data_IF_320930063224
#
_entry.id   IF_320930063224
#
_cell.length_a   1.000
_cell.length_b   1.000
_cell.length_c   1.000
_cell.angle_alpha   90.00
_cell.angle_beta   90.00
_cell.angle_gamma   90.00
#
_symmetry.space_group_name_H-M   'P 1'
#
loop_
_entity.id
_entity.type
_entity.pdbx_description
1 polymer ?
#
# COMPACT_ATOMS: atom_id res chain seq x y z
N UNK A 1 12.38 -4.07 21.34
CA UNK A 1 12.29 -5.51 20.79
C UNK A 1 12.15 -5.46 19.31
N UNK A 2 13.01 -6.35 18.57
CA UNK A 2 13.00 -6.51 17.33
C UNK A 2 11.67 -6.73 16.25
N UNK A 3 10.99 -5.91 15.41
CA UNK A 3 9.92 -6.20 14.74
C UNK A 3 10.27 -6.98 13.67
N UNK A 4 9.58 -7.61 12.59
CA UNK A 4 9.79 -8.28 11.28
C UNK A 4 8.01 -7.51 10.87
N UNK A 5 8.12 -7.40 9.47
CA UNK A 5 7.54 -6.68 8.74
C UNK A 5 7.15 -7.41 7.40
N UNK A 6 6.51 -7.98 6.75
CA UNK A 6 5.82 -8.09 5.69
C UNK A 6 4.87 -7.71 4.98
N UNK A 7 5.86 -6.84 3.81
CA UNK A 7 4.11 -5.86 2.84
C UNK A 7 4.67 -6.33 1.32
N UNK A 8 3.48 -6.20 1.14
CA UNK A 8 3.02 -6.11 -0.61
C UNK A 8 2.81 -5.45 -1.20
N UNK A 9 4.32 -4.97 -2.04
CA UNK A 9 3.62 -3.85 -3.00
C UNK A 9 3.52 -3.88 -4.40
N UNK A 10 2.29 -3.65 -5.02
CA UNK A 10 2.21 -3.33 -6.01
C UNK A 10 2.94 -2.41 -6.89
N UNK A 11 3.82 -3.11 -7.89
CA UNK A 11 5.10 -2.51 -8.62
C UNK A 11 4.70 -2.48 -10.16
N UNK A 12 4.58 -0.96 -10.61
CA UNK A 12 4.43 -0.88 -12.55
C UNK A 12 5.42 -1.30 -12.92
N UNK A 13 6.30 -0.97 -12.73
CA UNK A 13 7.82 -0.86 -13.40
C UNK A 13 9.01 -1.69 -12.13
N UNK A 14 9.05 -3.06 -12.56
CA UNK A 14 10.11 -3.96 -11.67
C UNK A 14 11.42 -3.05 -11.74
N UNK A 15 11.91 -2.76 -12.16
CA UNK A 15 13.18 -2.28 -11.84
C UNK A 15 13.56 -1.09 -10.92
N UNK A 16 12.80 0.09 -11.90
CA UNK A 16 13.27 1.01 -11.10
C UNK A 16 12.04 1.41 -9.77
N UNK A 17 11.37 0.74 -9.55
CA UNK A 17 10.11 0.89 -8.24
C UNK A 17 10.85 -0.11 -7.43
N UNK A 18 11.13 -1.22 -7.42
CA UNK A 18 12.30 -2.03 -6.58
C UNK A 18 13.53 -1.34 -5.77
N UNK A 19 14.01 -0.85 -6.64
CA UNK A 19 14.98 0.27 -6.00
C UNK A 19 14.50 1.35 -5.25
N UNK A 20 13.54 2.07 -5.74
CA UNK A 20 12.56 3.14 -4.28
C UNK A 20 12.30 2.69 -3.51
N UNK A 21 11.71 1.30 -3.48
CA UNK A 21 11.10 0.82 -2.62
C UNK A 21 12.02 0.60 -1.20
N UNK A 22 12.91 -0.20 -1.41
CA UNK A 22 14.40 -0.35 -0.78
C UNK A 22 14.46 0.43 -0.23
N UNK A 23 14.88 2.20 -1.33
CA UNK A 23 15.14 3.51 -0.71
C UNK A 23 14.53 3.53 0.57
N UNK A 24 13.10 3.65 0.20
CA UNK A 24 12.17 4.27 1.03
C UNK A 24 11.90 3.47 2.19
N UNK A 25 12.23 2.16 2.36
CA UNK A 25 12.29 1.03 2.87
C UNK A 25 12.93 1.76 4.35
N UNK A 26 14.30 1.83 3.45
CA UNK A 26 15.62 1.79 4.48
C UNK A 26 15.94 3.48 5.01
N UNK A 27 15.15 4.09 4.49
CA UNK A 27 14.96 6.12 5.19
C UNK A 27 14.10 5.36 6.61
N UNK A 28 12.96 5.04 6.39
CA UNK A 28 12.46 4.72 7.97
C UNK A 28 13.06 4.22 8.66
N UNK A 29 12.62 4.86 10.31
CA UNK A 29 13.91 5.26 11.43
C UNK A 29 13.66 3.94 11.69
N UNK A 30 14.69 3.39 12.66
CA UNK A 30 14.45 1.82 13.04
C UNK A 30 14.50 0.97 12.27
N UNK A 31 14.77 0.78 11.37
CA UNK A 31 15.11 -0.32 10.17
C UNK A 31 16.39 -0.74 9.98
N UNK A 32 16.71 -1.75 10.55
CA UNK A 32 18.28 -2.70 10.33
C UNK A 32 18.26 -3.21 8.95
N UNK A 33 17.44 -3.90 8.68
CA UNK A 33 17.90 -4.96 7.56
C UNK A 33 16.29 -4.55 6.42
N UNK A 34 16.80 -4.59 5.32
CA UNK A 34 15.59 -4.50 4.08
C UNK A 34 15.48 -5.87 3.09
N UNK A 35 14.60 -6.99 2.51
CA UNK A 35 14.81 -7.27 1.80
C UNK A 35 13.32 -7.75 0.28
N UNK A 36 14.13 -7.82 -0.41
CA UNK A 36 13.02 -8.10 -1.42
C UNK A 36 12.97 -10.10 -1.37
N UNK A 37 11.63 -9.97 -1.09
CA UNK A 37 10.99 -11.80 -1.46
C UNK A 37 9.82 -12.32 -1.90
N UNK A 38 8.98 -13.19 -2.23
CA UNK A 38 8.67 -13.41 -3.38
C UNK A 38 9.18 -13.90 -4.62
N UNK A 39 8.64 -14.91 -5.69
CA UNK A 39 8.86 -15.70 -6.67
C UNK A 39 9.14 -14.23 -7.88
N UNK A 40 8.09 -12.92 -7.47
CA UNK A 40 8.09 -11.91 -8.30
C UNK A 40 8.49 -10.85 -7.56
N UNK A 41 9.12 -10.72 -6.46
CA UNK A 41 10.31 -9.90 -5.39
C UNK A 41 9.04 -8.76 -5.28
N UNK A 42 7.77 -8.88 -5.27
CA UNK A 42 7.23 -7.90 -5.06
C UNK A 42 6.38 -7.83 -3.86
N UNK A 43 7.12 -8.75 -2.41
CA UNK A 43 7.15 -8.70 -0.58
C UNK A 43 8.26 -8.06 -0.47
N UNK A 44 8.15 -7.09 0.35
CA UNK A 44 9.35 -6.49 1.38
C UNK A 44 9.45 -6.52 2.55
N UNK A 45 10.29 -7.32 2.90
CA UNK A 45 10.19 -7.99 4.25
C UNK A 45 11.06 -6.60 4.96
N UNK A 46 10.93 -6.36 6.26
CA UNK A 46 11.47 -4.59 7.02
C UNK A 46 11.78 -5.61 8.17
N UNK A 47 12.87 -5.59 8.75
CA UNK A 47 13.34 -6.33 10.13
C UNK A 47 13.88 -4.59 11.01
N UNK A 48 13.41 -4.80 11.80
CA UNK A 48 14.21 -3.48 13.03
C UNK A 48 13.06 -3.27 14.05
N UNK A 49 13.72 -2.06 14.73
CA UNK A 49 13.28 -1.65 16.05
C UNK A 49 12.47 -0.42 16.45
N UNK A 50 11.53 -0.53 16.69
CA UNK A 50 10.66 0.70 16.89
C UNK A 50 9.83 1.29 15.56
N UNK A 51 9.87 0.43 14.18
CA UNK A 51 9.07 0.38 12.94
C UNK A 51 7.64 1.15 13.38
N UNK A 52 7.50 1.87 13.13
CA UNK A 52 6.47 2.41 12.47
C UNK A 52 5.80 1.89 11.35
N UNK A 53 4.84 0.95 11.45
CA UNK A 53 4.26 0.23 10.27
C UNK A 53 3.71 0.95 9.52
N UNK A 54 2.62 1.84 10.10
CA UNK A 54 1.40 2.97 9.23
C UNK A 54 2.44 4.05 8.50
N UNK A 55 3.26 4.21 9.06
CA UNK A 55 3.95 5.32 7.97
C UNK A 55 4.92 4.62 6.94
N UNK A 56 5.77 3.58 7.39
CA UNK A 56 5.74 3.17 6.06
C UNK A 56 5.37 2.44 5.43
N UNK A 57 4.38 1.99 5.38
CA UNK A 57 2.97 1.72 4.65
C UNK A 57 2.57 3.16 3.73
N UNK A 58 2.32 4.38 4.30
CA UNK A 58 2.00 5.37 4.04
C UNK A 58 2.53 5.92 2.90
N UNK A 59 4.22 5.79 3.06
CA UNK A 59 5.47 6.50 2.26
C UNK A 59 4.97 5.55 1.12
N UNK A 60 5.05 4.33 1.24
CA UNK A 60 4.97 3.39 -0.21
C UNK A 60 4.20 3.62 -0.95
N UNK A 61 2.79 3.37 -0.18
CA UNK A 61 1.83 4.19 -0.95
C UNK A 61 1.69 5.58 -2.14
N UNK A 62 2.61 6.06 -1.13
CA UNK A 62 2.53 7.74 -1.55
C UNK A 62 3.52 7.80 -2.92
N UNK A 63 5.11 6.93 -2.86
CA UNK A 63 5.78 6.88 -3.57
C UNK A 63 6.48 5.89 -4.61
N UNK A 64 5.87 4.87 -4.40
CA UNK A 64 6.17 3.17 -4.77
C UNK A 64 5.04 3.36 -5.54
N UNK A 65 3.52 3.03 -5.44
CA UNK A 65 2.34 2.58 -5.68
C UNK A 65 1.67 1.40 -4.68
N UNK A 66 0.27 0.96 -4.38
CA UNK A 66 0.21 0.06 -3.58
C UNK A 66 0.63 -0.61 -2.98
N UNK A 67 -0.07 -0.78 -1.13
CA UNK A 67 1.18 -1.33 -0.73
C UNK A 67 -0.08 -1.81 0.88
N UNK A 68 0.13 -3.02 0.45
CA UNK A 68 -0.77 -4.22 1.50
C UNK A 68 0.16 -4.58 2.66
N UNK A 69 -0.34 -4.48 3.60
CA UNK A 69 0.18 -4.95 5.05
C UNK A 69 0.06 -6.58 5.18
N UNK A 70 1.05 -7.35 4.74
CA UNK A 70 0.34 -9.12 5.22
C UNK A 70 0.89 -9.84 6.94
N UNK A 71 2.05 -8.80 7.21
CA UNK A 71 2.21 -9.62 8.78
C UNK A 71 3.81 -8.59 9.40
N UNK A 72 2.71 -8.18 10.82
CA UNK A 72 4.14 -7.98 11.76
C UNK A 72 4.10 -8.88 12.82
N UNK A 73 5.51 -9.13 13.28
CA UNK A 73 5.77 -10.03 14.65
C UNK A 73 6.88 -9.83 15.27
N UNK A 74 7.24 -10.59 16.18
CA UNK A 74 8.42 -10.56 16.52
C UNK A 74 9.36 -11.21 15.82
N UNK A 75 11.05 -10.37 15.58
CA UNK A 75 11.89 -10.83 14.68
C UNK A 75 12.82 -11.84 15.50
N UNK A 76 12.46 -12.89 16.41
CA UNK A 76 13.17 -13.93 16.95
C UNK A 76 13.72 -15.25 16.09
N UNK A 77 14.66 -15.39 16.11
CA UNK A 77 15.38 -16.42 15.27
C UNK A 77 15.37 -17.93 16.14
N UNK A 78 14.95 -18.61 15.39
CA UNK A 78 15.60 -20.15 15.93
C UNK A 78 15.24 -21.14 14.43
N UNK A 79 16.31 -21.82 14.13
CA UNK A 79 16.79 -22.89 12.60
C UNK A 79 15.76 -23.75 12.47
N UNK A 80 15.67 -23.84 11.11
CA UNK A 80 15.05 -24.68 10.21
C UNK A 80 15.47 -26.01 10.31
N UNK A 81 15.27 -27.04 9.90
CA UNK A 81 15.60 -27.78 9.09
C UNK A 81 14.61 -28.49 7.86
N UNK A 82 14.68 -28.92 6.85
CA UNK A 82 14.04 -29.24 5.07
C UNK A 82 13.10 -30.57 5.54
N UNK A 83 12.30 -31.00 5.34
CA UNK A 83 11.82 -31.87 4.51
C UNK A 83 10.44 -32.04 4.29
N UNK A 84 9.90 -32.71 2.87
CA UNK A 84 8.60 -32.85 2.46
C UNK A 84 7.82 -32.17 1.88
N UNK A 85 7.77 -31.92 1.02
CA UNK A 85 6.51 -32.11 -0.13
C UNK A 85 4.70 -31.94 0.59
N UNK A 86 4.05 -31.63 -0.12
CA UNK A 86 2.78 -31.08 -0.56
C UNK A 86 1.98 -32.19 -0.50
N UNK A 87 0.56 -32.44 -0.12
CA UNK A 87 -0.18 -31.73 -1.69
C UNK A 87 -1.22 -30.23 -1.01
N UNK A 88 -1.84 -29.68 -2.24
CA UNK A 88 -2.87 -29.17 -2.15
C UNK A 88 -4.16 -29.78 -1.28
N UNK A 89 -5.01 -28.51 -0.76
CA UNK A 89 -6.37 -28.79 -0.92
C UNK A 89 -6.66 -27.48 -0.73
N UNK A 90 -7.79 -27.70 -2.14
CA UNK A 90 -8.77 -27.03 -2.66
C UNK A 90 -9.71 -26.92 -1.72
N UNK A 91 -10.13 -25.43 -1.08
CA UNK A 91 -11.54 -25.25 0.20
C UNK A 91 -11.60 -24.31 -0.16
N UNK A 92 -12.88 -24.24 -1.35
CA UNK A 92 -13.68 -23.32 -2.02
C UNK A 92 -14.16 -22.55 -0.83
N UNK A 93 -14.24 -21.31 -1.35
CA UNK A 93 -15.12 -19.86 -1.15
C UNK A 93 -15.86 -19.80 -1.25
N UNK A 94 -17.07 -19.83 0.14
CA UNK A 94 -18.31 -19.84 0.22
C UNK A 94 -18.38 -18.35 -0.25
N UNK A 95 -19.23 -18.31 -1.94
CA UNK A 95 -19.66 -16.81 -2.25
C UNK A 95 -20.26 -16.43 -1.19
N UNK A 96 -19.64 -15.44 -0.83
CA UNK A 96 -20.38 -14.62 0.05
C UNK A 96 -21.12 -13.15 -0.96
N UNK A 97 -22.06 -12.83 -1.38
CA UNK A 97 -22.69 -12.43 -1.57
C UNK A 97 -22.46 -10.64 -1.52
N UNK A 98 -21.43 -10.16 -2.75
CA UNK A 98 -20.70 -9.03 -2.91
C UNK A 98 -22.22 -7.92 -2.40
N UNK A 99 -22.19 -7.15 -1.21
CA UNK A 99 -23.49 -6.52 -1.83
C UNK A 99 -22.97 -5.29 -2.47
N UNK A 100 -22.94 -5.04 -3.87
CA UNK A 100 -23.01 -4.01 -4.69
C UNK A 100 -23.70 -2.68 -3.76
N UNK A 101 -22.84 -2.12 -2.80
CA UNK A 101 -22.98 -0.24 -2.63
C UNK A 101 -23.45 0.29 -3.93
N UNK A 102 -24.62 0.43 -4.07
CA UNK A 102 -24.73 1.28 -5.36
C UNK A 102 -24.80 2.99 -4.80
N UNK A 103 -23.57 3.71 -5.15
CA UNK A 103 -23.49 4.60 -4.61
C UNK A 103 -24.09 5.37 -5.40
N UNK A 104 -24.99 6.37 -4.90
CA UNK A 104 -25.73 7.41 -5.64
C UNK A 104 -25.24 8.43 -6.28
N UNK A 105 -25.32 8.38 -7.57
CA UNK A 105 -24.37 9.02 -8.42
C UNK A 105 -24.73 10.32 -7.87
N UNK A 106 -23.60 11.18 -8.14
CA UNK A 106 -23.37 13.28 -7.89
C UNK A 106 -24.52 14.05 -8.35
N UNK A 107 -25.22 14.04 -7.52
CA UNK A 107 -26.52 15.28 -8.08
C UNK A 107 -25.96 16.68 -9.00
N UNK A 108 -26.26 16.72 -10.07
CA UNK A 108 -25.39 17.71 -10.99
C UNK A 108 -26.21 18.78 -10.18
N UNK A 109 -24.70 19.82 -10.20
CA UNK A 109 -24.76 21.19 -9.23
C UNK A 109 -25.34 21.92 -10.57
N UNK A 110 -26.37 23.28 -10.11
CA UNK A 110 -26.54 23.99 -11.06
C UNK A 110 -25.61 25.19 -11.17
N UNK A 111 -25.27 25.03 -12.39
CA UNK A 111 -24.54 26.59 -12.58
C UNK A 111 -25.31 27.63 -12.65
N UNK A 112 -24.69 28.84 -11.94
CA UNK A 112 -25.12 29.77 -11.32
C UNK A 112 -24.30 30.65 -12.64
N UNK A 113 -25.11 31.07 -13.58
CA UNK A 113 -25.18 31.84 -14.51
C UNK A 113 -24.96 33.12 -13.77
N UNK A 114 -23.67 33.84 -13.95
CA UNK A 114 -23.82 35.37 -13.53
C UNK A 114 -24.12 35.85 -14.31
N UNK A 115 -25.24 36.29 -14.13
CA UNK A 115 -25.95 37.84 -14.78
C UNK A 115 -25.21 38.74 -14.64
N UNK A 116 -24.06 39.43 -15.62
CA UNK A 116 -23.65 40.74 -15.83
C UNK A 116 -24.97 41.37 -15.91
N UNK A 117 -24.88 42.10 -14.16
CA UNK A 117 -25.75 43.27 -13.83
C UNK A 117 -25.11 44.63 -15.19
N UNK A 118 -25.35 45.04 -16.12
CA UNK A 118 -24.73 45.94 -16.39
C UNK A 118 -24.70 46.96 -15.70
N UNK A 119 -23.60 47.69 -15.65
CA UNK A 119 -22.94 49.19 -14.89
C UNK A 119 -22.87 50.03 -16.23
N UNK A 120 -24.09 50.55 -16.60
CA UNK A 120 -24.48 51.92 -17.59
C UNK A 120 -23.60 52.68 -16.28
N UNK A 121 -22.30 52.53 -17.40
CA UNK A 121 -20.85 53.66 -17.05
C UNK A 121 -21.84 55.18 -17.99
N UNK A 122 -22.49 56.00 -17.25
CA UNK A 122 -22.06 57.34 -17.25
C UNK A 122 -21.40 58.16 -16.39
N UNK A 123 -20.16 58.09 -16.84
CA UNK A 123 -19.32 59.21 -16.42
C UNK A 123 -18.52 60.16 -17.33
N UNK A 124 -18.92 61.66 -17.18
CA UNK A 124 -18.29 62.22 -18.26
C UNK A 124 -17.11 62.53 -18.60
#
# INVERSE_FOLDING_TARGET
MMQKVLIRVTMVDQKKSRTKAMQIAATVFGVESVALKGADKDQLEVIGEGIDTVELAKLLRKKVGGADLLSVGPAKEEKKPAAAAAPAKKNETPAVPVQMWTYPMPLSYPVYEIRESEPNCSIM
#
